data_IF_007008316975
#
_entry.id   IF_007008316975
#
_cell.length_a   1.000
_cell.length_b   1.000
_cell.length_c   1.000
_cell.angle_alpha   90.00
_cell.angle_beta   90.00
_cell.angle_gamma   90.00
#
_symmetry.space_group_name_H-M   'P 1'
#
loop_
_entity.id
_entity.type
_entity.pdbx_description
1 polymer ?
#
# COMPACT_ATOMS: atom_id res chain seq x y z
N UNK A 1 8.28 -6.74 -40.78
CA UNK A 1 7.58 -5.92 -39.93
C UNK A 1 6.94 -6.22 -38.94
N UNK A 2 7.14 -6.37 -37.68
CA UNK A 2 6.58 -6.80 -37.10
C UNK A 2 6.11 -6.10 -35.55
N UNK A 3 4.52 -5.96 -35.94
CA UNK A 3 3.82 -5.20 -34.99
C UNK A 3 3.57 -5.77 -33.47
N UNK A 4 4.17 -4.99 -32.54
CA UNK A 4 4.24 -4.80 -31.04
C UNK A 4 2.97 -4.49 -30.74
N UNK A 5 1.87 -5.64 -30.40
CA UNK A 5 0.92 -5.17 -29.48
C UNK A 5 0.90 -4.32 -28.45
N UNK A 6 0.31 -3.15 -28.38
CA UNK A 6 0.01 -2.65 -26.96
C UNK A 6 0.28 -3.32 -25.75
N UNK A 7 1.01 -2.69 -24.85
CA UNK A 7 0.63 -3.01 -23.10
C UNK A 7 -0.12 -2.09 -22.80
N UNK A 8 -1.43 -2.35 -23.19
CA UNK A 8 -2.64 -1.86 -22.26
C UNK A 8 -2.84 -2.54 -20.97
N UNK A 9 -2.15 -2.63 -19.95
CA UNK A 9 -2.26 -2.74 -18.14
C UNK A 9 -2.29 -1.41 -17.58
N UNK A 10 -3.16 -0.84 -17.63
CA UNK A 10 -3.20 -0.34 -16.68
C UNK A 10 -3.79 -0.51 -15.69
N UNK A 11 -2.69 -0.65 -14.76
CA UNK A 11 -3.15 -1.16 -13.23
C UNK A 11 -4.72 -0.81 -12.84
N UNK A 12 -5.52 -1.24 -11.99
CA UNK A 12 -6.59 -1.23 -11.27
C UNK A 12 -6.66 -0.09 -10.27
N UNK A 13 -5.50 -0.45 -9.58
CA UNK A 13 -4.63 1.10 -9.03
C UNK A 13 -4.71 2.25 -9.80
N UNK A 14 -4.54 2.71 -11.00
CA UNK A 14 -3.86 3.73 -12.26
C UNK A 14 -5.57 4.05 -12.11
N UNK A 15 -6.40 3.23 -12.77
CA UNK A 15 -7.87 3.76 -13.05
C UNK A 15 -8.45 4.15 -11.87
N UNK A 16 -8.25 3.75 -10.79
CA UNK A 16 -8.61 4.37 -9.09
C UNK A 16 -8.12 5.92 -9.12
N UNK A 17 -7.20 5.68 -9.28
CA UNK A 17 -6.01 7.38 -9.68
C UNK A 17 -6.73 8.52 -10.31
N UNK A 18 -7.01 8.01 -11.45
CA UNK A 18 -7.87 8.74 -12.58
C UNK A 18 -9.20 9.72 -12.41
N UNK A 19 -10.33 8.88 -11.14
CA UNK A 19 -11.59 9.11 -10.63
C UNK A 19 -11.89 10.15 -10.18
N UNK A 20 -10.66 10.51 -9.41
CA UNK A 20 -11.24 11.33 -8.52
C UNK A 20 -10.65 12.95 -8.41
N UNK A 21 -11.57 13.58 -9.13
CA UNK A 21 -11.56 15.39 -9.46
C UNK A 21 -11.25 15.91 -7.79
N UNK A 22 -10.07 16.98 -8.21
CA UNK A 22 -9.81 17.99 -7.42
C UNK A 22 -10.73 18.50 -6.14
N UNK A 23 -12.15 18.30 -6.84
CA UNK A 23 -12.67 19.73 -6.16
C UNK A 23 -13.70 19.09 -5.30
N UNK A 24 -13.74 18.10 -4.90
CA UNK A 24 -14.76 17.17 -3.46
C UNK A 24 -14.01 17.51 -2.40
N UNK A 25 -12.41 17.85 -2.67
CA UNK A 25 -11.77 18.08 -1.33
C UNK A 25 -12.24 19.29 -0.44
N UNK A 26 -12.73 20.40 -1.10
CA UNK A 26 -13.28 21.55 0.06
C UNK A 26 -14.61 21.24 0.96
N UNK A 27 -15.15 20.00 0.27
CA UNK A 27 -16.75 19.53 0.92
C UNK A 27 -16.25 18.90 2.65
N UNK A 28 -15.33 18.02 2.57
CA UNK A 28 -15.05 16.99 3.75
C UNK A 28 -14.44 17.97 4.85
N UNK A 29 -13.49 18.40 4.56
CA UNK A 29 -12.99 19.88 5.63
C UNK A 29 -13.65 20.13 6.80
N UNK A 30 -14.83 20.35 6.46
CA UNK A 30 -15.30 20.86 7.39
C UNK A 30 -16.06 20.35 8.42
N UNK A 31 -16.04 19.34 8.56
CA UNK A 31 -16.02 18.25 10.12
C UNK A 31 -14.85 18.42 11.14
N UNK A 32 -15.03 19.00 12.12
CA UNK A 32 -14.41 18.84 13.11
C UNK A 32 -14.09 17.90 13.59
N UNK A 33 -13.46 16.90 13.09
CA UNK A 33 -13.26 15.38 13.89
C UNK A 33 -13.46 14.93 15.89
N UNK A 34 -14.01 14.28 16.28
CA UNK A 34 -13.75 14.35 17.50
C UNK A 34 -12.92 13.92 17.92
N UNK A 35 -12.25 14.11 19.90
CA UNK A 35 -11.02 14.61 20.09
C UNK A 35 -10.22 12.74 20.15
N UNK A 36 -11.27 11.79 19.55
CA UNK A 36 -10.71 10.48 19.71
C UNK A 36 -10.35 10.20 17.99
N UNK A 37 -11.05 10.63 17.04
CA UNK A 37 -11.00 10.81 15.91
C UNK A 37 -9.53 11.34 15.38
N UNK A 38 -9.35 12.64 16.15
CA UNK A 38 -8.05 13.17 15.77
C UNK A 38 -7.06 12.45 16.72
N UNK A 39 -7.11 11.26 17.61
CA UNK A 39 -5.88 10.73 17.92
C UNK A 39 -5.81 9.64 17.15
N UNK A 40 -6.75 8.67 17.11
CA UNK A 40 -6.41 7.61 16.11
C UNK A 40 -5.87 8.08 14.81
N UNK A 41 -6.28 9.14 13.65
CA UNK A 41 -5.54 9.71 12.94
C UNK A 41 -4.04 10.15 13.04
N UNK A 42 -4.23 10.49 14.13
CA UNK A 42 -2.48 11.12 14.56
C UNK A 42 -1.98 9.77 14.02
N UNK A 43 -2.67 8.78 15.30
CA UNK A 43 -1.66 7.20 15.26
C UNK A 43 -1.70 6.39 13.99
N UNK A 44 -2.81 6.31 13.12
CA UNK A 44 -2.76 6.45 12.03
C UNK A 44 -1.59 6.45 10.91
N UNK A 45 -1.17 8.08 11.09
CA UNK A 45 -0.23 8.81 10.22
C UNK A 45 0.93 8.19 10.70
N UNK A 46 1.31 8.50 11.79
CA UNK A 46 2.66 7.76 12.94
C UNK A 46 3.01 6.42 12.18
N UNK A 47 2.36 5.88 11.88
CA UNK A 47 2.24 4.45 11.81
C UNK A 47 2.81 4.50 10.10
N UNK A 48 2.00 5.43 9.22
CA UNK A 48 1.99 5.11 8.23
C UNK A 48 3.69 5.47 6.86
N UNK A 49 3.64 6.86 8.26
CA UNK A 49 4.87 7.49 7.89
C UNK A 49 6.54 6.64 8.35
N UNK A 50 6.31 5.44 9.68
CA UNK A 50 7.15 4.83 9.66
C UNK A 50 7.36 3.94 8.61
N UNK A 51 6.29 3.38 7.99
CA UNK A 51 6.81 2.12 6.97
C UNK A 51 6.72 3.00 5.96
N UNK A 52 6.85 3.61 5.44
CA UNK A 52 6.74 4.38 4.18
C UNK A 52 8.96 4.30 4.42
N UNK A 53 9.01 4.62 5.62
CA UNK A 53 10.67 5.57 5.95
C UNK A 53 11.23 3.95 5.88
N UNK A 54 10.34 2.97 6.69
CA UNK A 54 11.30 1.48 6.65
C UNK A 54 11.55 1.03 4.81
N UNK A 55 10.35 1.27 4.35
CA UNK A 55 10.28 0.75 3.00
C UNK A 55 11.38 1.03 1.54
N UNK A 56 11.56 2.42 2.35
CA UNK A 56 12.40 3.21 1.63
C UNK A 56 14.11 3.04 1.98
N UNK A 57 13.86 2.67 3.24
CA UNK A 57 15.60 2.56 3.94
C UNK A 57 15.56 1.16 3.33
N UNK A 58 15.38 0.38 2.62
CA UNK A 58 16.06 -0.91 2.22
C UNK A 58 16.39 -1.50 2.82
N UNK A 59 15.94 -2.08 4.56
CA UNK A 59 16.46 -2.73 5.24
C UNK A 59 15.42 -3.68 5.42
N UNK A 60 15.80 -5.06 5.23
CA UNK A 60 14.26 -5.96 5.59
C UNK A 60 14.47 -6.25 6.84
N UNK A 61 15.38 -5.91 8.11
CA UNK A 61 15.37 -6.17 9.33
C UNK A 61 14.60 -5.39 10.27
N UNK A 62 14.45 -4.02 10.22
CA UNK A 62 13.54 -3.17 10.51
C UNK A 62 11.91 -3.47 10.26
N UNK A 63 11.90 -4.21 8.70
CA UNK A 63 10.52 -4.12 8.37
C UNK A 63 9.90 -5.74 9.16
N UNK A 64 10.47 -6.83 9.70
CA UNK A 64 9.68 -7.53 10.49
C UNK A 64 9.35 -6.97 11.70
N UNK A 65 9.64 -6.13 12.49
CA UNK A 65 9.40 -5.74 13.64
C UNK A 65 8.10 -4.59 13.21
N UNK A 66 8.12 -4.04 12.09
CA UNK A 66 7.26 -2.69 12.00
C UNK A 66 6.41 -4.17 11.47
N UNK A 67 6.46 -4.99 10.64
CA UNK A 67 5.01 -6.23 10.15
C UNK A 67 4.18 -6.88 11.63
N UNK A 68 5.25 -6.85 12.93
CA UNK A 68 4.48 -7.49 14.29
C UNK A 68 3.42 -6.26 14.77
N UNK A 69 4.16 -5.08 14.57
CA UNK A 69 3.10 -3.51 15.34
C UNK A 69 2.07 -3.68 14.00
N UNK A 70 2.21 -3.81 12.85
CA UNK A 70 0.96 -3.52 12.16
C UNK A 70 0.06 -4.40 12.51
N UNK A 71 0.27 -5.77 12.88
CA UNK A 71 -0.60 -6.54 13.14
C UNK A 71 -1.02 -6.59 14.03
N UNK A 72 -0.59 -6.02 14.96
CA UNK A 72 -1.39 -5.66 16.77
C UNK A 72 -2.43 -4.16 16.27
N UNK A 73 -1.98 -3.17 15.48
CA UNK A 73 -2.98 -2.27 14.73
C UNK A 73 -3.91 -2.90 14.46
N UNK A 74 -3.96 -3.99 13.33
CA UNK A 74 -4.58 -4.42 12.70
C UNK A 74 -5.84 -5.47 13.59
N UNK A 75 -5.55 -6.03 14.80
CA UNK A 75 -5.96 -6.63 15.86
C UNK A 75 -7.04 -5.80 16.76
N UNK A 76 -6.35 -4.45 17.04
CA UNK A 76 -7.00 -3.37 17.82
C UNK A 76 -8.01 -2.82 16.79
N UNK A 77 -7.73 -2.52 16.00
CA UNK A 77 -9.08 -2.03 14.78
C UNK A 77 -9.86 -2.85 14.39
N UNK A 78 -9.96 -4.13 14.32
CA UNK A 78 -10.68 -5.33 14.02
C UNK A 78 -11.87 -5.58 15.28
N UNK A 79 -11.02 -5.36 16.86
CA UNK A 79 -11.75 -5.60 18.35
C UNK A 79 -12.56 -4.54 18.04
N UNK A 80 -12.03 -3.27 17.89
CA UNK A 80 -13.03 -2.03 18.07
C UNK A 80 -14.10 -1.91 17.07
N UNK A 81 -14.44 -3.09 15.99
CA UNK A 81 -15.11 -2.77 15.15
C UNK A 81 -15.26 -2.04 14.23
N UNK A 82 -13.96 -1.50 13.62
CA UNK A 82 -13.71 -0.52 13.06
C UNK A 82 -12.67 -1.11 11.86
N UNK A 83 -13.95 -2.36 11.04
CA UNK A 83 -13.32 -3.12 9.71
C UNK A 83 -12.68 -2.72 8.80
N UNK A 84 -12.61 -0.83 8.49
CA UNK A 84 -12.21 0.01 7.61
C UNK A 84 -10.36 0.28 7.96
N UNK A 85 -10.06 0.59 8.98
CA UNK A 85 -8.95 0.72 9.87
C UNK A 85 -8.23 -0.79 9.45
N UNK A 86 -8.67 -1.68 10.10
CA UNK A 86 -8.41 -3.41 9.62
C UNK A 86 -7.63 -3.57 8.29
N UNK A 87 -8.72 -3.19 7.88
CA UNK A 87 -8.44 -3.46 6.04
C UNK A 87 -7.01 -2.22 5.94
N UNK A 88 -7.15 -1.11 5.93
CA UNK A 88 -6.39 -0.19 5.51
C UNK A 88 -4.91 -0.99 6.40
N UNK A 89 -5.13 -1.11 8.06
CA UNK A 89 -3.23 -1.72 8.41
C UNK A 89 -3.34 -3.28 7.46
N UNK A 90 -4.26 -4.05 7.27
CA UNK A 90 -3.74 -5.29 6.16
C UNK A 90 -3.07 -5.04 4.64
N UNK A 91 -3.42 -3.80 4.50
CA UNK A 91 -3.12 -3.44 2.76
C UNK A 91 -1.46 -3.13 3.07
N UNK A 92 -1.40 -1.83 4.29
CA UNK A 92 0.36 -1.57 4.70
C UNK A 92 1.16 -2.78 5.20
N UNK A 93 0.68 -3.72 5.55
CA UNK A 93 1.13 -5.13 6.13
C UNK A 93 1.92 -5.54 4.52
N UNK A 94 0.65 -5.62 3.67
CA UNK A 94 1.29 -6.21 2.31
C UNK A 94 2.26 -5.81 1.52
N UNK A 95 2.12 -4.32 1.65
CA UNK A 95 3.28 -3.28 0.72
C UNK A 95 4.43 -3.44 1.21
N UNK A 96 4.57 -4.13 2.47
CA UNK A 96 5.80 -4.49 3.20
C UNK A 96 6.46 -5.73 2.65
N UNK A 97 5.38 -6.51 2.29
CA UNK A 97 5.80 -7.85 1.60
C UNK A 97 5.85 -7.53 0.12
N UNK A 98 6.13 -6.27 -0.43
CA UNK A 98 6.19 -5.81 -1.79
C UNK A 98 4.70 -6.32 -2.49
N UNK A 99 3.54 -6.89 -1.73
CA UNK A 99 2.05 -7.01 -2.40
C UNK A 99 1.29 -6.08 -2.59
N UNK A 100 0.59 -6.04 -3.60
CA UNK A 100 -0.62 -5.18 -3.48
C UNK A 100 -1.89 -6.36 -3.44
N UNK A 101 -2.76 -6.31 -1.88
CA UNK A 101 -3.30 -6.80 -1.82
C UNK A 101 -5.19 -6.67 -2.42
N UNK A 102 -6.30 -7.65 -3.20
CA UNK A 102 -7.18 -6.51 -3.70
C UNK A 102 -7.75 -5.62 -2.58
N UNK A 103 -7.53 -6.58 -1.17
CA UNK A 103 -8.32 -5.04 -0.27
C UNK A 103 -8.17 -3.80 -0.53
N UNK A 104 -6.83 -3.70 -1.40
CA UNK A 104 -6.59 -2.14 -1.73
C UNK A 104 -7.65 -1.28 -2.15
N UNK A 105 -8.51 -2.22 -3.04
CA UNK A 105 -9.82 -1.62 -3.68
C UNK A 105 -10.79 -1.45 -2.93
N UNK A 106 -10.78 -2.09 -1.92
CA UNK A 106 -12.14 -1.90 -0.94
C UNK A 106 -11.96 -1.13 0.40
N UNK A 107 -10.43 -0.06 -0.05
CA UNK A 107 -10.70 1.02 1.04
C UNK A 107 -11.22 2.17 0.37
N UNK A 108 -11.35 3.42 1.41
CA UNK A 108 -13.21 4.57 1.04
C UNK A 108 -12.07 5.31 1.75
N UNK A 109 -12.68 6.67 1.39
CA UNK A 109 -12.60 8.09 2.11
C UNK A 109 -11.12 8.14 2.87
N UNK A 110 -11.22 8.77 3.59
CA UNK A 110 -9.96 8.74 4.76
C UNK A 110 -8.47 7.75 4.58
N UNK A 111 -9.04 6.67 4.17
CA UNK A 111 -8.09 5.37 3.93
C UNK A 111 -7.89 5.03 2.99
N UNK A 112 -8.67 5.26 2.10
CA UNK A 112 -8.11 5.22 -0.07
C UNK A 112 -7.08 6.30 0.00
N UNK A 113 -7.52 7.84 0.47
CA UNK A 113 -6.66 8.96 0.31
C UNK A 113 -5.09 8.35 0.71
N UNK A 114 -4.94 7.73 2.03
CA UNK A 114 -4.18 7.74 2.61
C UNK A 114 -2.87 6.87 1.48
N UNK A 115 -3.73 5.66 1.35
CA UNK A 115 -2.81 5.10 0.66
C UNK A 115 -2.73 5.54 -0.72
N UNK A 116 -3.43 6.12 -1.68
CA UNK A 116 -3.06 6.45 -2.42
C UNK A 116 -1.90 7.73 -2.50
N UNK A 117 -1.61 8.66 -1.63
CA UNK A 117 -0.22 9.30 -1.27
C UNK A 117 0.60 8.62 -0.92
N UNK A 118 0.62 7.34 -0.36
CA UNK A 118 1.79 6.59 0.23
C UNK A 118 2.41 5.49 -1.18
N UNK A 119 1.23 4.88 -1.52
CA UNK A 119 1.49 4.28 -2.86
C UNK A 119 2.09 4.89 -3.59
N UNK A 120 1.95 6.25 -4.11
CA UNK A 120 2.67 6.97 -4.99
C UNK A 120 4.40 7.46 -4.71
N UNK A 121 4.26 7.28 -3.64
CA UNK A 121 5.84 7.55 -2.52
C UNK A 121 6.40 6.51 -2.78
N UNK A 122 5.90 5.43 -2.92
CA UNK A 122 6.83 4.07 -2.86
C UNK A 122 6.88 3.94 -4.25
N UNK A 123 6.26 4.18 -5.25
CA UNK A 123 6.14 4.03 -6.53
C UNK A 123 7.41 4.65 -7.35
N UNK A 124 7.30 6.04 -7.03
CA UNK A 124 8.65 7.70 -7.15
C UNK A 124 9.92 6.77 -6.40
N UNK A 125 9.99 6.35 -5.29
CA UNK A 125 11.10 5.76 -5.39
C UNK A 125 11.88 4.13 -5.53
N UNK A 126 10.96 3.70 -6.30
CA UNK A 126 11.35 2.44 -7.00
C UNK A 126 11.02 0.59 -6.31
N UNK A 127 9.84 1.52 -5.13
CA UNK A 127 10.00 0.23 -4.38
C UNK A 127 8.20 -0.65 -5.58
N UNK A 128 9.12 -1.55 -5.67
CA UNK A 128 7.99 -2.36 -6.73
C UNK A 128 7.00 -3.12 -5.78
N UNK A 129 5.85 -3.20 -6.16
CA UNK A 129 4.70 -3.63 -5.55
C UNK A 129 3.93 -4.92 -6.65
N UNK A 130 4.28 -5.84 -6.19
CA UNK A 130 4.05 -7.37 -7.24
C UNK A 130 1.95 -7.33 -6.92
N UNK A 131 1.21 -7.91 -7.33
CA UNK A 131 0.06 -8.19 -7.80
C UNK A 131 0.02 -9.40 -6.56
N UNK A 132 -1.27 -9.62 -5.40
CA UNK A 132 -1.26 -11.25 -4.99
C UNK A 132 -0.98 -12.17 -5.91
N UNK A 133 -0.40 -13.35 -6.18
CA UNK A 133 -0.15 -14.15 -6.84
C UNK A 133 0.87 -14.21 -8.27
N UNK A 134 1.08 -13.01 -8.43
CA UNK A 134 2.24 -12.11 -9.63
C UNK A 134 3.88 -12.56 -9.37
N UNK A 135 4.13 -12.86 -7.92
CA UNK A 135 5.47 -12.44 -7.37
C UNK A 135 6.49 -13.74 -7.58
N UNK A 136 5.30 -14.99 -8.40
CA UNK A 136 6.25 -16.32 -8.41
C UNK A 136 7.03 -16.51 -9.92
N UNK A 137 7.11 -15.46 -10.52
CA UNK A 137 7.77 -15.46 -11.92
C UNK A 137 8.94 -14.46 -11.94
N UNK A 138 9.45 -13.55 -11.25
CA UNK A 138 10.71 -13.00 -11.24
C UNK A 138 11.93 -13.28 -10.63
N UNK A 139 11.76 -14.39 -9.48
CA UNK A 139 12.70 -15.09 -9.27
C UNK A 139 13.05 -16.09 -9.41
N UNK A 140 12.52 -16.79 -10.30
CA UNK A 140 12.63 -17.82 -11.73
C UNK A 140 13.30 -17.32 -12.71
N UNK A 141 13.47 -16.15 -13.42
CA UNK A 141 13.95 -15.59 -14.33
C UNK A 141 15.11 -15.29 -13.77
N UNK A 142 16.07 -15.38 -12.78
CA UNK A 142 17.42 -15.12 -12.43
C UNK A 142 17.82 -15.75 -12.54
N UNK A 143 17.09 -17.00 -11.86
CA UNK A 143 17.88 -18.80 -11.88
C UNK A 143 18.25 -19.00 -13.51
N UNK A 144 17.60 -18.72 -13.91
CA UNK A 144 17.44 -19.29 -15.24
C UNK A 144 19.12 -18.74 -16.32
N UNK A 145 19.40 -17.11 -15.98
CA UNK A 145 20.64 -16.79 -16.48
C UNK A 145 21.62 -16.59 -15.47
N UNK A 146 21.43 -17.61 -14.24
CA UNK A 146 22.31 -17.88 -13.90
C UNK A 146 23.58 -19.65 -14.26
N UNK A 147 22.65 -20.42 -14.77
CA UNK A 147 23.53 -21.41 -15.46
C UNK A 147 23.71 -21.47 -16.45
N UNK A 148 25.18 -21.14 -17.05
CA UNK A 148 25.81 -20.78 -17.91
C UNK A 148 27.10 -20.48 -17.29
N UNK A 149 27.84 -20.42 -16.07
CA UNK A 149 29.01 -20.69 -15.58
C UNK A 149 28.97 -21.44 -14.67
N UNK A 150 29.29 -23.06 -14.72
CA UNK A 150 29.53 -23.86 -13.83
C UNK A 150 29.83 -25.27 -14.97
#
# INVERSE_FOLDING_TARGET
MRVRPQRQGVCAAQKLLEESSAGEWAALAQGVPDEEDAELMRSVNEVCNKGVRLMLAGDDGPLVNYRDELSHYGQYFSDSGNKKGATFIYVLYKLTEHVLPPEATKLEAVYLEAFRRLYALLEESGWRVGKEGEQLQQEQSLEQMGYLAG
#
